data_IF_915539672621
#
_entry.id   IF_915539672621
#
_cell.length_a   1.000
_cell.length_b   1.000
_cell.length_c   1.000
_cell.angle_alpha   90.00
_cell.angle_beta   90.00
_cell.angle_gamma   90.00
#
_symmetry.space_group_name_H-M   'P 1'
#
loop_
_entity.id
_entity.type
_entity.pdbx_description
1 polymer ?
#
# COMPACT_ATOMS: atom_id res chain seq x y z
N UNK A 1 4.60 -2.53 3.48
CA UNK A 1 4.55 -2.30 2.28
C UNK A 1 5.50 -1.63 1.43
N UNK A 2 7.09 -0.96 1.78
CA UNK A 2 7.62 -0.74 1.41
C UNK A 2 9.00 -1.66 2.05
N UNK A 3 9.71 -2.60 1.50
CA UNK A 3 11.02 -3.16 1.33
C UNK A 3 12.14 -2.56 0.59
N UNK A 4 13.12 -2.42 1.12
CA UNK A 4 14.30 -1.12 1.02
C UNK A 4 15.50 -2.49 0.31
N UNK A 5 15.69 -2.09 -0.70
CA UNK A 5 17.78 -3.07 -0.88
C UNK A 5 18.02 -2.30 -1.87
N UNK A 6 19.25 -2.41 -1.81
CA UNK A 6 20.42 -1.86 -2.66
C UNK A 6 19.97 -1.46 -4.19
N UNK A 7 20.73 -0.24 -4.39
CA UNK A 7 20.02 -0.27 -5.85
C UNK A 7 20.44 -1.13 -7.24
N UNK A 8 21.61 -2.03 -6.83
CA UNK A 8 21.99 -2.62 -7.78
C UNK A 8 21.37 -4.30 -7.48
N UNK A 9 20.60 -4.07 -6.70
CA UNK A 9 19.51 -5.61 -6.01
C UNK A 9 19.08 -6.33 -7.17
N UNK A 10 19.52 -7.42 -7.44
CA UNK A 10 18.94 -8.01 -8.78
C UNK A 10 17.57 -9.17 -7.78
N UNK A 11 16.39 -9.31 -8.25
CA UNK A 11 14.74 -9.81 -8.16
C UNK A 11 15.34 -10.81 -7.78
N UNK A 12 16.27 -11.88 -7.44
CA UNK A 12 16.42 -12.77 -7.24
C UNK A 12 17.09 -12.96 -5.62
N UNK A 13 17.78 -12.01 -5.37
CA UNK A 13 18.63 -11.45 -4.70
C UNK A 13 17.81 -10.91 -3.11
N UNK A 14 16.55 -10.49 -3.26
CA UNK A 14 15.44 -10.70 -2.65
C UNK A 14 15.43 -11.51 -1.71
N UNK A 15 15.36 -11.51 -0.36
CA UNK A 15 14.86 -12.12 0.52
C UNK A 15 13.54 -11.75 1.83
N UNK A 16 13.20 -12.73 2.25
CA UNK A 16 12.30 -12.01 3.32
C UNK A 16 10.52 -11.21 2.63
N UNK A 17 10.84 -11.88 1.58
CA UNK A 17 9.43 -11.03 1.25
C UNK A 17 8.55 -11.06 1.69
N UNK A 18 7.54 -10.31 1.85
CA UNK A 18 5.97 -10.63 2.74
C UNK A 18 5.41 -11.35 1.92
N UNK A 19 4.30 -12.05 2.64
CA UNK A 19 2.63 -12.60 1.46
C UNK A 19 1.97 -11.90 1.36
N UNK A 20 2.22 -10.73 1.84
CA UNK A 20 0.92 -9.76 1.09
C UNK A 20 1.45 -8.63 0.32
N UNK A 21 0.88 -7.75 -0.65
CA UNK A 21 1.88 -7.02 -2.10
C UNK A 21 2.37 -6.22 -1.54
N UNK A 22 3.79 -6.08 -1.92
CA UNK A 22 4.62 -5.14 -1.40
C UNK A 22 5.39 -4.17 -2.35
N UNK A 23 5.96 -3.17 -2.15
CA UNK A 23 7.15 -2.72 -3.46
C UNK A 23 8.77 -2.58 -2.69
N UNK A 24 9.16 -3.65 -3.28
CA UNK A 24 10.53 -3.29 -3.62
C UNK A 24 11.18 -1.81 -3.89
N UNK A 25 11.61 -1.63 -3.44
CA UNK A 25 12.47 0.40 -3.33
C UNK A 25 14.14 -0.09 -3.60
N UNK A 26 14.57 0.19 -4.88
CA UNK A 26 15.71 -0.45 -4.80
C UNK A 26 16.80 1.07 -5.09
N UNK A 27 17.00 1.54 -3.73
CA UNK A 27 17.60 2.48 -3.66
C UNK A 27 17.43 3.43 -2.21
N UNK A 28 17.68 4.18 -1.76
CA UNK A 28 17.78 4.71 -0.18
C UNK A 28 16.23 4.88 0.20
N UNK A 29 15.56 5.50 -0.84
CA UNK A 29 14.22 6.14 -0.40
C UNK A 29 12.97 5.99 -1.34
N UNK A 30 12.03 5.69 -1.39
CA UNK A 30 11.08 5.70 -2.44
C UNK A 30 10.94 7.00 -3.01
N UNK A 31 11.01 7.76 -2.37
CA UNK A 31 10.95 9.41 -2.91
C UNK A 31 12.07 9.55 -4.53
N UNK A 32 13.45 8.86 -3.82
CA UNK A 32 14.40 9.22 -4.70
C UNK A 32 14.64 8.47 -5.84
N UNK A 33 14.93 6.84 -5.07
CA UNK A 33 14.77 6.11 -5.77
C UNK A 33 14.74 5.42 -7.67
N UNK A 34 15.69 5.12 -8.45
CA UNK A 34 15.21 5.50 -10.16
C UNK A 34 14.50 4.22 -10.48
N UNK A 35 14.13 2.72 -9.73
CA UNK A 35 13.42 1.45 -9.97
C UNK A 35 12.65 1.12 -8.56
N UNK A 36 12.18 0.35 -8.96
CA UNK A 36 11.30 -0.40 -7.88
C UNK A 36 10.95 -1.92 -8.34
N UNK A 37 10.46 -2.43 -7.48
CA UNK A 37 9.93 -3.80 -7.90
C UNK A 37 8.78 -4.16 -7.30
N UNK A 38 7.66 -5.13 -7.74
CA UNK A 38 6.73 -5.60 -7.10
C UNK A 38 6.70 -6.87 -6.44
N UNK A 39 6.31 -7.02 -5.39
CA UNK A 39 6.06 -8.40 -4.58
C UNK A 39 5.00 -8.87 -4.41
N UNK A 40 4.35 -10.07 -4.84
CA UNK A 40 2.70 -10.79 -4.20
C UNK A 40 3.24 -12.00 -3.92
N UNK A 41 2.75 -12.33 -2.64
CA UNK A 41 3.02 -13.82 -2.17
C UNK A 41 4.59 -14.27 -2.27
N UNK A 42 5.54 -13.52 -1.57
CA UNK A 42 6.83 -14.23 -1.34
C UNK A 42 7.36 -14.08 -2.49
N UNK A 43 7.23 -13.65 -3.77
CA UNK A 43 7.43 -13.28 -5.14
C UNK A 43 7.81 -12.29 -5.96
N UNK A 44 9.04 -11.83 -6.49
CA UNK A 44 8.86 -10.84 -7.69
C UNK A 44 7.87 -10.84 -8.66
N UNK A 45 6.79 -10.23 -8.95
CA UNK A 45 5.83 -10.84 -10.05
C UNK A 45 6.26 -9.75 -11.48
N UNK A 46 7.05 -8.39 -10.37
CA UNK A 46 7.44 -7.57 -11.55
C UNK A 46 8.86 -6.66 -11.10
N UNK A 47 9.81 -7.28 -11.95
CA UNK A 47 11.39 -6.59 -11.34
C UNK A 47 11.94 -5.20 -11.70
N UNK A 48 11.27 -4.94 -12.66
CA UNK A 48 11.55 -3.38 -13.08
C UNK A 48 10.33 -2.39 -13.40
N UNK A 49 10.32 -1.40 -12.39
CA UNK A 49 9.04 -0.52 -12.44
C UNK A 49 9.75 1.18 -12.13
N UNK A 50 9.84 1.62 -13.42
CA UNK A 50 10.61 3.01 -13.17
C UNK A 50 10.43 4.32 -12.54
N UNK A 51 8.98 3.90 -12.31
CA UNK A 51 8.64 5.27 -10.98
C UNK A 51 7.72 4.51 -9.72
N UNK A 52 7.73 5.06 -8.40
CA UNK A 52 6.62 5.17 -7.37
C UNK A 52 5.53 4.96 -7.60
N UNK A 53 4.49 5.98 -8.63
CA UNK A 53 3.71 5.64 -8.92
C UNK A 53 2.67 4.63 -9.60
N UNK A 54 3.75 4.17 -10.53
CA UNK A 54 3.19 2.58 -11.04
C UNK A 54 3.36 1.64 -10.49
N UNK A 55 4.68 1.30 -9.17
CA UNK A 55 4.77 0.59 -8.41
C UNK A 55 3.24 0.75 -7.49
N UNK A 56 3.36 1.38 -7.12
CA UNK A 56 1.99 1.95 -6.19
C UNK A 56 0.55 1.56 -6.59
N UNK A 57 0.00 1.68 -8.00
CA UNK A 57 -0.59 1.00 -8.72
C UNK A 57 -0.50 -0.14 -8.64
N UNK A 58 0.63 -0.80 -9.27
CA UNK A 58 0.46 -2.58 -9.43
C UNK A 58 0.20 -2.78 -7.96
N UNK A 59 0.69 -2.47 -7.32
CA UNK A 59 0.94 -3.36 -6.00
C UNK A 59 -0.36 -2.84 -4.92
N UNK A 60 -1.41 -1.89 -5.65
CA UNK A 60 -2.50 -1.64 -4.60
C UNK A 60 -3.49 -2.70 -5.68
N UNK A 61 -3.85 -2.64 -7.12
CA UNK A 61 -4.38 -3.48 -7.96
C UNK A 61 -3.99 -4.81 -7.61
N UNK A 62 -3.27 -5.46 -6.96
CA UNK A 62 -3.13 -6.56 -6.33
C UNK A 62 -3.85 -7.01 -5.46
N UNK A 63 -4.36 -6.40 -5.08
CA UNK A 63 -4.90 -6.45 -3.96
C UNK A 63 -6.57 -7.01 -4.47
N UNK A 64 -6.92 -6.42 -5.26
CA UNK A 64 -8.12 -6.24 -5.97
C UNK A 64 -8.38 -7.61 -7.10
N UNK A 65 -7.17 -7.25 -8.23
CA UNK A 65 -7.29 -8.56 -9.02
C UNK A 65 -7.17 -9.65 -7.94
N UNK A 66 -6.58 -10.06 -7.70
CA UNK A 66 -6.39 -11.42 -6.35
C UNK A 66 -6.84 -11.94 -5.35
N UNK A 67 -7.90 -10.49 -4.75
CA UNK A 67 -8.70 -10.85 -3.90
C UNK A 67 -8.35 -11.22 -2.48
N UNK A 68 -6.94 -10.18 -2.23
CA UNK A 68 -6.12 -10.49 -1.13
C UNK A 68 -6.98 -9.59 -0.21
N UNK A 69 -6.99 -9.70 1.12
CA UNK A 69 -7.68 -8.63 2.21
C UNK A 69 -6.04 -7.67 2.81
N UNK A 70 -6.52 -6.86 3.15
CA UNK A 70 -5.15 -6.08 3.88
C UNK A 70 -4.95 -6.73 4.89
N UNK A 71 -3.40 -6.54 5.08
CA UNK A 71 -2.74 -6.91 6.39
C UNK A 71 -3.11 -6.14 7.37
N UNK A 72 -3.15 -6.73 8.70
CA UNK A 72 -3.47 -6.04 9.71
C UNK A 72 -2.96 -4.86 10.37
N UNK A 73 -1.88 -4.42 9.79
CA UNK A 73 -0.77 -3.77 10.52
C UNK A 73 -0.64 -2.41 9.40
N UNK A 74 -1.00 -2.89 8.14
CA UNK A 74 -1.41 -1.65 6.88
C UNK A 74 -3.08 -1.05 6.56
N UNK A 75 -3.97 -1.95 7.39
CA UNK A 75 -5.01 -1.76 6.45
C UNK A 75 -5.78 -0.27 6.52
N UNK A 76 -5.25 0.32 7.65
CA UNK A 76 -5.23 2.08 7.78
C UNK A 76 -5.05 2.41 6.67
N UNK A 77 -3.74 2.68 6.19
CA UNK A 77 -3.09 3.04 5.11
C UNK A 77 -3.43 2.80 4.09
N UNK A 78 -3.68 1.67 3.56
CA UNK A 78 -4.52 0.70 2.27
C UNK A 78 -6.01 1.25 2.34
N UNK A 79 -6.81 1.63 3.18
CA UNK A 79 -7.86 2.05 3.01
C UNK A 79 -7.79 3.62 2.49
N UNK A 80 -6.89 4.43 3.48
CA UNK A 80 -6.69 5.69 3.03
C UNK A 80 -6.32 5.58 1.54
N UNK A 81 -5.48 5.03 1.13
CA UNK A 81 -5.25 5.30 -0.40
C UNK A 81 -6.70 4.43 -1.19
N UNK A 82 -7.51 3.35 -0.98
CA UNK A 82 -8.43 3.07 -1.34
C UNK A 82 -9.75 4.32 -1.19
N UNK A 83 -9.78 5.08 -0.44
CA UNK A 83 -10.71 5.75 -0.62
C UNK A 83 -10.63 7.61 -0.98
N UNK A 84 -8.99 7.57 -1.10
CA UNK A 84 -8.45 9.21 -0.86
C UNK A 84 -8.06 9.07 -2.51
N UNK A 85 -7.43 7.92 -2.43
CA UNK A 85 -6.46 8.51 -4.02
C UNK A 85 -6.94 7.49 -4.74
N UNK A 86 -6.78 6.31 -4.86
CA UNK A 86 -7.87 5.20 -5.89
C UNK A 86 -9.73 5.42 -6.34
N UNK A 87 -10.03 5.98 -5.35
CA UNK A 87 -11.75 6.58 -5.03
C UNK A 87 -12.43 5.21 -4.93
N UNK A 88 -12.14 4.05 -4.56
CA UNK A 88 -12.73 3.09 -4.63
C UNK A 88 -13.60 2.31 -3.56
N UNK A 89 -15.28 2.50 -3.57
CA UNK A 89 -16.35 2.55 -2.61
C UNK A 89 -16.23 3.71 -1.77
N UNK A 90 -16.00 4.93 -1.86
CA UNK A 90 -15.27 5.92 -0.68
C UNK A 90 -16.14 5.81 0.07
N UNK A 91 -17.66 5.55 0.31
CA UNK A 91 -18.67 5.50 1.86
C UNK A 91 -18.72 4.38 2.34
N UNK A 92 -18.83 3.11 1.25
CA UNK A 92 -19.38 1.71 1.43
C UNK A 92 -18.10 1.12 1.63
N UNK A 93 -18.00 -0.17 2.03
CA UNK A 93 -17.48 -0.73 1.65
C UNK A 93 -15.65 -1.46 2.48
N UNK A 94 -15.05 -2.27 2.57
CA UNK A 94 -13.46 -2.41 3.26
C UNK A 94 -12.92 -3.79 3.16
N UNK A 95 -12.07 -3.79 2.65
CA UNK A 95 -11.31 -5.06 2.66
C UNK A 95 -10.27 -5.75 3.95
N UNK A 96 -10.28 -4.70 4.71
CA UNK A 96 -9.70 -5.24 6.33
C UNK A 96 -10.13 -6.30 6.52
N UNK A 97 -9.86 -7.33 7.29
CA UNK A 97 -10.07 -8.51 7.78
C UNK A 97 -11.41 -7.83 8.65
N UNK A 98 -12.49 -8.71 9.03
CA UNK A 98 -13.72 -8.84 10.14
C UNK A 98 -13.09 -9.04 11.12
N UNK A 99 -12.96 -8.46 12.29
CA UNK A 99 -12.71 -8.33 13.53
C UNK A 99 -14.10 -8.97 14.37
N UNK A 100 -14.40 -10.60 14.63
CA UNK A 100 -15.30 -11.21 15.32
C UNK A 100 -16.21 -10.56 16.82
N UNK A 101 -15.10 -9.85 16.70
CA UNK A 101 -16.02 -9.52 18.51
C UNK A 101 -16.34 -8.17 18.41
N UNK A 102 -16.57 -6.74 17.25
CA UNK A 102 -16.68 -5.61 17.33
C UNK A 102 -17.50 -5.32 16.28
N UNK A 103 -18.75 -4.49 16.51
CA UNK A 103 -19.35 -3.82 15.05
C UNK A 103 -18.46 -3.23 14.39
N UNK A 104 -17.98 -3.60 12.99
CA UNK A 104 -17.24 -2.49 11.99
C UNK A 104 -17.76 -1.80 11.40
N UNK A 105 -17.45 -0.59 11.89
CA UNK A 105 -17.32 0.57 11.02
C UNK A 105 -17.16 0.18 9.48
N UNK A 106 -17.79 0.65 8.77
CA UNK A 106 -17.72 1.34 7.16
C UNK A 106 -16.57 1.44 6.73
N UNK A 107 -16.16 2.45 7.74
CA UNK A 107 -14.81 3.01 7.77
C UNK A 107 -13.69 3.19 8.97
N UNK A 108 -12.33 3.19 8.73
CA UNK A 108 -11.39 3.44 10.08
C UNK A 108 -11.52 4.29 10.47
N UNK A 109 -11.88 4.58 12.13
CA UNK A 109 -11.76 6.10 12.64
C UNK A 109 -10.53 6.44 12.41
N UNK A 110 -9.26 6.03 12.17
CA UNK A 110 -8.14 7.22 12.33
C UNK A 110 -7.80 7.68 10.48
N UNK A 111 -8.41 6.84 9.61
CA UNK A 111 -8.53 7.13 8.05
C UNK A 111 -9.69 8.48 8.53
N UNK A 112 -11.21 8.50 9.29
CA UNK A 112 -11.50 9.29 8.84
C UNK A 112 -11.04 10.28 9.52
N UNK A 113 -10.22 10.64 11.23
CA UNK A 113 -10.60 11.67 11.32
C UNK A 113 -8.86 12.04 10.96
N UNK A 114 -8.65 11.29 10.28
CA UNK A 114 -6.89 11.66 8.86
C UNK A 114 -7.49 12.68 7.85
N UNK A 115 -8.40 12.10 7.00
CA UNK A 115 -9.00 13.16 6.55
C UNK A 115 -9.54 14.05 6.74
N UNK A 116 -10.11 14.23 8.06
CA UNK A 116 -10.77 15.84 8.29
C UNK A 116 -9.59 16.16 8.71
N UNK A 117 -8.53 15.94 9.44
CA UNK A 117 -7.45 16.31 10.00
C UNK A 117 -6.81 17.36 8.43
N UNK A 118 -6.63 16.62 7.36
CA UNK A 118 -6.37 17.58 5.79
C UNK A 118 -7.43 18.38 5.31
N UNK A 119 -8.24 17.85 5.48
CA UNK A 119 -9.27 19.05 4.78
C UNK A 119 -9.62 20.33 5.69
N UNK A 120 -9.58 20.00 7.01
CA UNK A 120 -9.10 21.18 8.55
C UNK A 120 -8.08 22.12 8.20
N UNK A 121 -6.38 21.65 7.59
CA UNK A 121 -5.84 22.08 7.36
C UNK A 121 -5.06 23.11 6.48
N UNK A 122 -4.99 24.04 7.47
CA UNK A 122 -4.65 25.63 6.36
C UNK A 122 -3.47 25.69 6.80
N UNK A 123 -2.69 26.29 5.44
CA UNK A 123 -1.13 26.46 5.79
C UNK A 123 -1.34 27.67 6.74
N UNK A 124 -0.62 27.98 7.56
CA UNK A 124 -0.07 29.35 8.24
C UNK A 124 1.19 29.50 8.05
N UNK A 125 1.45 31.10 7.27
CA UNK A 125 2.45 31.26 7.04
C UNK A 125 3.55 32.12 8.33
#
# INVERSE_FOLDING_TARGET
MFLKVDETCLPSEVDDLPSSPCIVVCGSSPLTAGHFMVAVDQTIVNGSVPNVVDALTLMFAAYYCLNISYPTELGGTLEFLQRCLFKINPDKGTKRERKASKKQQSVNLKVLSLITNIADFEWRE
#
